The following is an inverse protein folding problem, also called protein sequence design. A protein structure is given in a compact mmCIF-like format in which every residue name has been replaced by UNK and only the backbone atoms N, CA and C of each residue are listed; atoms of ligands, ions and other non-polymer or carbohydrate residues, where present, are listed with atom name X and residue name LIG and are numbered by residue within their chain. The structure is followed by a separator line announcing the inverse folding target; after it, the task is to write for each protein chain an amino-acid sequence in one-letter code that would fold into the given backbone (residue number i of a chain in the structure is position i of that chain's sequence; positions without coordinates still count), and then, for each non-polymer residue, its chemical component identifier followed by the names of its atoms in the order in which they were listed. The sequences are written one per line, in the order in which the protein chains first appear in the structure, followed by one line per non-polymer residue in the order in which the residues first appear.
data_IF_117663401708
#
_entry.id   IF_117663401708
#
_cell.length_a   1.000
_cell.length_b   1.000
_cell.length_c   1.000
_cell.angle_alpha   90.00
_cell.angle_beta   90.00
_cell.angle_gamma   90.00
#
_symmetry.space_group_name_H-M   'P 1'
#
loop_
_entity.id
_entity.type
_entity.pdbx_description
1 polymer ?
#
# COMPACT_ATOMS: atom_id res chain seq x y z
N UNK A 1 -26.18 -29.85 5.89
CA UNK A 1 -26.80 -28.88 5.49
C UNK A 1 -26.93 -28.25 7.44
N UNK A 2 -26.21 -27.42 7.16
CA UNK A 2 -26.18 -26.66 8.90
C UNK A 2 -27.04 -25.51 9.02
N UNK A 3 -27.99 -25.90 9.84
CA UNK A 3 -29.31 -25.24 10.30
C UNK A 3 -28.80 -23.83 11.42
N UNK A 4 -29.28 -22.75 10.76
CA UNK A 4 -29.07 -21.57 11.39
C UNK A 4 -30.08 -21.34 12.87
N UNK A 5 -30.11 -21.37 13.94
CA UNK A 5 -30.70 -21.21 14.87
C UNK A 5 -30.52 -20.12 15.46
N UNK A 6 -31.26 -18.82 15.29
CA UNK A 6 -31.34 -17.33 15.83
C UNK A 6 -31.60 -17.29 17.31
N UNK A 7 -30.77 -16.88 18.64
CA UNK A 7 -30.76 -16.54 19.79
C UNK A 7 -31.03 -14.95 19.40
N UNK A 8 -32.57 -14.76 19.92
CA UNK A 8 -32.81 -13.10 20.64
C UNK A 8 -32.58 -13.72 21.74
N UNK A 9 -31.64 -12.45 22.79
CA UNK A 9 -31.78 -12.36 23.89
C UNK A 9 -31.57 -10.84 23.79
N UNK A 10 -32.72 -9.96 24.47
CA UNK A 10 -32.68 -8.66 24.92
C UNK A 10 -31.88 -8.59 26.31
N UNK A 11 -31.15 -8.07 26.62
CA UNK A 11 -30.59 -7.60 28.22
C UNK A 11 -30.63 -5.92 28.14
N UNK A 12 -30.76 -5.52 28.88
CA UNK A 12 -31.03 -3.87 29.30
C UNK A 12 -30.36 -3.33 30.59
N UNK A 13 -29.69 -2.52 30.03
CA UNK A 13 -28.55 -1.80 31.18
C UNK A 13 -27.33 -1.82 31.18
N UNK A 14 -26.38 -1.10 31.50
CA UNK A 14 -25.08 -0.52 31.39
C UNK A 14 -24.48 -0.36 30.19
N UNK A 15 -24.31 0.53 29.53
CA UNK A 15 -23.37 1.26 28.42
C UNK A 15 -22.22 2.18 29.26
N UNK A 16 -21.17 1.64 30.06
CA UNK A 16 -20.38 2.07 30.38
C UNK A 16 -19.19 1.32 29.96
N UNK A 17 -18.51 0.55 28.75
CA UNK A 17 -17.65 -0.44 28.43
C UNK A 17 -17.63 -0.56 26.33
N UNK A 18 -17.71 0.69 25.96
CA UNK A 18 -17.20 0.71 24.47
C UNK A 18 -15.99 1.40 23.72
N UNK A 19 -15.57 2.05 24.64
CA UNK A 19 -13.72 2.11 24.31
C UNK A 19 -12.95 1.28 24.69
N UNK A 20 -13.15 0.21 25.61
CA UNK A 20 -12.11 -0.76 26.10
C UNK A 20 -11.65 -1.74 25.06
N UNK A 21 -12.80 -2.65 24.62
CA UNK A 21 -13.16 -3.04 23.58
C UNK A 21 -12.83 -3.22 21.99
N UNK A 22 -12.85 -1.66 21.89
CA UNK A 22 -12.47 -1.34 20.66
C UNK A 22 -10.68 -1.04 20.66
N UNK A 23 -10.16 -0.84 21.64
CA UNK A 23 -8.82 -0.30 22.21
C UNK A 23 -7.92 -2.20 22.13
N UNK A 24 -8.88 -2.79 22.67
CA UNK A 24 -8.29 -4.75 23.05
C UNK A 24 -8.26 -5.09 21.21
N UNK A 25 -9.18 -4.87 20.82
CA UNK A 25 -9.23 -5.44 19.37
C UNK A 25 -8.31 -4.31 18.25
N UNK A 26 -7.84 -3.54 18.53
CA UNK A 26 -6.91 -2.55 17.29
C UNK A 26 -5.72 -2.92 17.81
N UNK A 27 -5.15 -2.90 19.69
CA UNK A 27 -4.06 -3.73 19.22
C UNK A 27 -3.46 -5.02 19.19
N UNK A 28 -4.98 -6.52 19.29
CA UNK A 28 -4.28 -7.62 18.88
C UNK A 28 -4.37 -7.44 17.33
N UNK A 29 -4.88 -6.73 16.46
CA UNK A 29 -4.66 -6.72 15.23
C UNK A 29 -3.84 -5.76 14.91
N UNK A 30 -3.06 -4.94 15.46
CA UNK A 30 -1.46 -4.37 15.44
C UNK A 30 -0.53 -5.57 14.94
N UNK A 31 -0.99 -6.22 16.60
CA UNK A 31 0.05 -7.57 16.76
C UNK A 31 -0.08 -8.70 16.03
N UNK A 32 -0.64 -8.91 15.27
CA UNK A 32 -1.39 -9.65 13.91
C UNK A 32 -0.47 -9.09 12.85
N UNK A 33 -0.58 -8.21 12.17
CA UNK A 33 0.20 -7.28 11.52
C UNK A 33 1.86 -7.21 11.77
N UNK A 34 1.94 -6.90 13.13
CA UNK A 34 3.53 -6.54 13.08
C UNK A 34 4.14 -8.48 12.66
N UNK A 35 3.54 -9.88 13.15
CA UNK A 35 3.96 -10.63 12.76
C UNK A 35 4.08 -11.12 11.58
N UNK A 36 2.95 -10.65 10.69
CA UNK A 36 3.15 -10.90 9.33
C UNK A 36 4.14 -10.20 8.58
N UNK A 37 4.25 -8.76 9.08
CA UNK A 37 5.35 -8.33 8.46
C UNK A 37 6.49 -8.51 8.30
N UNK A 38 7.20 -8.92 9.72
CA UNK A 38 8.21 -9.57 9.97
C UNK A 38 8.66 -10.58 9.42
N UNK A 39 7.82 -11.58 8.63
CA UNK A 39 7.71 -12.36 7.80
C UNK A 39 8.08 -11.86 6.41
N UNK A 40 6.67 -11.59 6.26
CA UNK A 40 6.39 -10.65 4.59
C UNK A 40 7.94 -9.95 4.05
N UNK A 41 8.05 -8.60 5.38
CA UNK A 41 9.28 -7.77 4.57
C UNK A 41 11.08 -8.65 4.47
N UNK A 42 10.87 -9.86 4.82
CA UNK A 42 12.37 -10.61 4.73
C UNK A 42 12.21 -11.19 3.46
N UNK A 43 10.62 -11.60 3.13
CA UNK A 43 10.27 -12.75 1.84
C UNK A 43 10.26 -11.40 0.95
N UNK A 44 9.72 -9.79 0.87
CA UNK A 44 9.79 -9.11 0.05
C UNK A 44 11.30 -8.90 -0.15
N UNK A 45 12.33 -8.12 0.43
CA UNK A 45 13.82 -7.98 0.44
C UNK A 45 14.19 -9.05 -0.58
N UNK A 46 13.74 -10.27 -0.70
CA UNK A 46 14.48 -11.62 -0.76
C UNK A 46 14.08 -11.51 -2.44
N UNK A 47 12.71 -11.42 -2.92
CA UNK A 47 11.85 -11.27 -4.10
C UNK A 47 11.99 -9.95 -4.94
N UNK A 48 12.42 -9.05 -4.62
CA UNK A 48 12.44 -8.05 -4.97
C UNK A 48 13.03 -7.42 -6.80
N UNK A 49 12.88 -7.45 -7.61
CA UNK A 49 14.17 -7.49 -8.94
C UNK A 49 14.85 -6.27 -8.64
N UNK A 50 15.84 -6.31 -9.00
CA UNK A 50 16.79 -5.27 -9.05
C UNK A 50 16.57 -3.80 -9.19
N UNK A 51 15.88 -3.93 -9.87
CA UNK A 51 14.90 -2.37 -10.11
C UNK A 51 14.47 -1.63 -8.79
N UNK A 52 14.44 -2.69 -7.88
CA UNK A 52 13.77 -1.87 -6.64
C UNK A 52 14.58 -2.27 -5.60
N UNK A 53 14.11 -0.93 -4.75
CA UNK A 53 15.00 -1.02 -3.20
C UNK A 53 13.80 -0.55 -2.22
N UNK A 54 13.73 -1.35 -1.01
CA UNK A 54 13.35 -0.95 -0.07
C UNK A 54 13.98 -0.49 1.43
N UNK A 55 13.66 0.92 2.04
CA UNK A 55 14.17 1.23 2.88
C UNK A 55 13.22 1.76 4.12
N UNK A 56 13.45 1.21 5.35
CA UNK A 56 13.13 0.95 6.47
C UNK A 56 13.25 2.38 7.42
N UNK A 57 12.49 3.34 7.44
CA UNK A 57 13.41 4.96 7.67
C UNK A 57 13.19 4.37 9.40
N UNK A 58 12.21 3.89 10.20
CA UNK A 58 12.35 2.94 11.46
C UNK A 58 12.42 1.86 11.60
N UNK A 59 12.86 0.90 11.83
CA UNK A 59 13.13 -0.21 11.63
C UNK A 59 11.98 -0.94 12.90
N UNK A 60 11.46 0.18 14.10
CA UNK A 60 10.18 -0.36 14.64
C UNK A 60 8.79 -0.22 14.04
N UNK A 61 9.23 0.14 12.95
CA UNK A 61 7.68 0.34 12.16
C UNK A 61 7.79 -0.02 10.57
N UNK A 62 7.77 -1.51 11.09
CA UNK A 62 7.44 -2.42 9.43
C UNK A 62 6.08 -1.77 8.74
N UNK A 63 5.18 -1.45 9.76
CA UNK A 63 4.10 -1.22 8.76
C UNK A 63 4.26 0.28 7.99
N UNK A 64 5.25 0.93 7.49
CA UNK A 64 5.81 2.29 7.47
C UNK A 64 6.88 1.97 6.68
N UNK A 65 7.11 2.09 4.93
CA UNK A 65 8.55 1.44 4.33
C UNK A 65 7.92 2.35 3.33
N UNK A 66 9.73 2.68 2.80
CA UNK A 66 9.81 3.62 1.88
C UNK A 66 10.34 2.38 0.60
N UNK A 67 9.55 2.43 -1.19
CA UNK A 67 9.90 2.01 -1.98
C UNK A 67 10.80 2.44 -3.03
N UNK A 68 11.80 2.50 -3.10
CA UNK A 68 12.21 3.01 -4.30
C UNK A 68 12.14 1.88 -5.80
N UNK A 69 11.55 2.49 -6.85
CA UNK A 69 11.47 1.87 -8.08
C UNK A 69 12.52 2.48 -8.61
N UNK A 70 13.58 1.94 -9.59
CA UNK A 70 14.38 2.47 -10.77
C UNK A 70 14.32 1.83 -11.98
N UNK A 71 13.54 2.25 -12.89
CA UNK A 71 13.12 1.54 -14.02
C UNK A 71 14.81 0.79 -15.20
N UNK A 72 14.73 0.26 -15.77
CA UNK A 72 15.86 -0.21 -16.79
C UNK A 72 15.38 -0.18 -17.77
N UNK A 73 14.29 -0.05 -18.03
CA UNK A 73 13.50 -0.03 -19.63
C UNK A 73 12.45 0.64 -19.79
N UNK A 74 11.83 0.70 -20.84
CA UNK A 74 10.54 2.33 -21.41
C UNK A 74 10.91 3.19 -21.36
N UNK A 75 9.50 4.03 -20.75
CA UNK A 75 9.86 5.19 -21.15
C UNK A 75 10.68 6.45 -19.60
N UNK A 76 10.24 5.58 -18.40
CA UNK A 76 11.04 5.77 -17.24
C UNK A 76 12.04 5.35 -16.87
N UNK A 77 12.98 4.73 -18.02
CA UNK A 77 14.19 3.99 -17.79
C UNK A 77 15.20 5.33 -17.48
N UNK A 78 16.38 5.03 -16.35
CA UNK A 78 16.87 5.78 -15.54
C UNK A 78 16.41 6.83 -14.62
N UNK A 79 15.04 6.81 -14.28
CA UNK A 79 14.27 7.25 -13.48
C UNK A 79 14.41 6.68 -12.33
N UNK A 80 14.37 7.77 -11.11
CA UNK A 80 14.20 6.76 -9.87
C UNK A 80 13.00 7.04 -9.01
N UNK A 81 12.19 6.64 -8.98
CA UNK A 81 10.39 7.20 -7.66
C UNK A 81 10.46 6.36 -6.77
N UNK A 82 10.64 7.17 -5.71
CA UNK A 82 10.04 7.01 -4.05
C UNK A 82 8.44 6.70 -3.54
N UNK A 83 8.27 5.70 -3.54
CA UNK A 83 7.39 5.53 -2.58
C UNK A 83 6.80 5.17 -1.45
N UNK A 84 6.36 5.74 -0.67
CA UNK A 84 5.87 5.55 0.52
C UNK A 84 4.57 5.01 1.04
N UNK A 85 4.90 3.55 1.67
CA UNK A 85 3.88 2.23 1.93
C UNK A 85 3.76 2.84 2.98
N UNK A 86 2.14 2.95 3.77
CA UNK A 86 1.62 2.57 5.07
C UNK A 86 0.76 1.19 5.02
N UNK A 87 1.25 0.89 5.98
CA UNK A 87 0.26 -0.84 5.89
C UNK A 87 -0.89 -0.75 7.18
N UNK A 88 -2.04 -0.29 7.18
CA UNK A 88 -3.30 -0.10 7.91
C UNK A 88 -3.10 -1.30 9.01
N UNK A 89 -3.87 -0.78 9.97
CA UNK A 89 -4.16 -2.25 10.90
C UNK A 89 -4.67 -3.21 10.44
N UNK A 90 -6.05 -3.02 9.60
CA UNK A 90 -6.89 -3.65 9.17
C UNK A 90 -6.33 -4.57 7.61
N UNK A 91 -4.73 -4.06 7.20
CA UNK A 91 -4.30 -4.64 6.30
C UNK A 91 -4.67 -6.70 6.23
N UNK A 92 -4.69 -6.74 4.87
CA UNK A 92 -5.33 -8.57 4.61
C UNK A 92 -7.33 -8.84 5.09
N UNK A 93 -7.77 -7.62 5.07
CA UNK A 93 -8.57 -6.97 5.46
C UNK A 93 -9.08 -5.99 4.40
N UNK A 94 -8.55 -5.34 3.73
CA UNK A 94 -9.11 -4.28 2.89
C UNK A 94 -8.57 -4.92 1.55
N UNK A 95 -9.63 -5.05 0.29
CA UNK A 95 -9.24 -5.03 -1.23
C UNK A 95 -8.92 -3.41 -1.74
N UNK A 96 -7.86 -3.14 -1.72
CA UNK A 96 -7.30 -1.63 -1.77
C UNK A 96 -6.95 -1.74 -3.70
N UNK A 97 -7.44 -2.16 -4.31
CA UNK A 97 -7.65 -2.17 -6.06
C UNK A 97 -8.69 -1.73 -6.49
N UNK A 98 -9.25 -0.11 -6.92
CA UNK A 98 -9.97 0.27 -7.62
C UNK A 98 -8.94 0.34 -9.74
N UNK A 99 -9.34 -0.46 -10.62
CA UNK A 99 -8.52 -0.65 -11.66
C UNK A 99 -9.32 0.64 -12.35
N UNK A 100 -10.77 1.11 -11.96
CA UNK A 100 -11.44 2.00 -13.16
C UNK A 100 -11.13 3.40 -13.18
N UNK A 101 -10.01 4.03 -12.46
CA UNK A 101 -9.93 5.21 -12.44
C UNK A 101 -8.46 5.52 -13.30
N UNK A 102 -7.57 6.31 -14.70
CA UNK A 102 -6.75 6.23 -14.65
C UNK A 102 -6.81 7.68 -13.87
N UNK A 103 -5.50 7.56 -12.74
CA UNK A 103 -5.30 9.30 -11.85
C UNK A 103 -5.19 10.23 -12.71
N UNK A 104 -4.43 10.20 -13.57
CA UNK A 104 -3.63 10.74 -14.70
C UNK A 104 -4.77 11.13 -16.23
N UNK A 105 -5.89 11.81 -16.25
CA UNK A 105 -6.22 11.85 -17.41
C UNK A 105 -5.68 12.55 -18.56
N UNK A 106 -5.18 13.60 -18.10
CA UNK A 106 -3.76 14.60 -19.36
C UNK A 106 -2.84 14.03 -19.34
N UNK A 107 -2.21 12.55 -18.28
CA UNK A 107 -1.52 12.55 -19.45
C UNK A 107 -1.57 11.41 -20.51
N UNK A 108 -2.38 10.47 -20.15
CA UNK A 108 -3.66 9.57 -20.83
C UNK A 108 -3.44 9.85 -22.44
N UNK A 109 -4.16 11.26 -22.60
CA UNK A 109 -4.70 11.91 -23.59
C UNK A 109 -3.28 12.41 -24.91
N UNK A 110 -2.09 13.10 -23.84
CA UNK A 110 -1.07 13.41 -24.35
C UNK A 110 -0.35 12.29 -24.94
N UNK A 111 -0.36 11.08 -24.45
CA UNK A 111 0.36 9.94 -25.41
C UNK A 111 -0.23 9.58 -26.37
N UNK A 112 -1.74 9.48 -26.32
CA UNK A 112 -2.66 9.16 -27.67
C UNK A 112 -2.80 9.88 -28.70
N UNK A 113 -1.94 11.30 -28.18
CA UNK A 113 -2.10 12.41 -29.13
C UNK A 113 -0.80 12.48 -29.78
N UNK A 114 0.69 11.97 -28.93
CA UNK A 114 1.84 12.67 -29.39
C UNK A 114 2.79 11.34 -28.91
N UNK A 115 3.29 10.59 -29.31
CA UNK A 115 3.71 9.98 -28.55
C UNK A 115 5.45 10.26 -28.58
N UNK A 116 6.27 10.57 -29.72
CA UNK A 116 7.48 11.60 -29.03
C UNK A 116 7.54 12.68 -28.37
N UNK A 117 6.32 13.32 -28.50
CA UNK A 117 6.37 14.46 -27.42
C UNK A 117 6.07 14.19 -25.81
N UNK A 118 5.23 13.49 -25.73
CA UNK A 118 5.21 13.00 -24.39
C UNK A 118 6.67 11.89 -23.72
N UNK A 119 7.11 11.28 -24.84
CA UNK A 119 8.17 10.97 -24.43
C UNK A 119 9.56 11.91 -23.97
N UNK A 120 9.61 13.02 -24.51
CA UNK A 120 10.79 14.17 -24.34
C UNK A 120 10.19 14.39 -22.90
N UNK A 121 9.02 14.86 -22.55
CA UNK A 121 8.98 15.30 -21.41
C UNK A 121 8.48 14.41 -20.31
N UNK A 122 8.46 13.49 -20.54
CA UNK A 122 8.55 12.31 -19.42
C UNK A 122 10.51 12.55 -19.44
N UNK A 123 11.37 12.52 -20.31
CA UNK A 123 12.28 12.50 -19.85
C UNK A 123 13.40 14.08 -18.73
N UNK A 124 12.51 15.16 -19.59
CA UNK A 124 12.78 16.31 -18.99
C UNK A 124 12.12 16.38 -17.02
N UNK A 125 10.95 15.73 -16.87
CA UNK A 125 10.59 15.45 -15.74
C UNK A 125 11.61 14.69 -14.74
N UNK A 126 11.86 13.89 -15.29
CA UNK A 126 13.10 12.72 -14.75
C UNK A 126 14.50 13.18 -14.59
N UNK A 127 14.80 14.03 -15.47
CA UNK A 127 16.12 15.02 -15.00
C UNK A 127 15.87 15.96 -13.98
N UNK A 128 14.48 16.45 -14.07
CA UNK A 128 14.37 17.53 -12.90
C UNK A 128 14.01 16.91 -11.66
N UNK A 129 13.17 16.07 -11.49
CA UNK A 129 12.83 15.19 -9.80
C UNK A 129 13.19 14.37 -9.66
N UNK A 130 13.94 13.10 -10.73
CA UNK A 130 13.44 11.82 -10.51
C UNK A 130 14.91 11.45 -11.03
N UNK A 131 16.13 11.99 -10.67
CA UNK A 131 17.15 11.52 -11.06
C UNK A 131 18.35 11.02 -9.62
#
# INVERSE_FOLDING_TARGET
MLTLASKLKRDDGLKGSRTAATASDSTRRVSVRDKLLVKEVAELEANLPCTCKVHFPDPNKLHCFQLTVTPDEGYYQGGKFQFETEVPDAYNMVDLLNFDDPLNIEAAEHHLRDKEDFRNKVDDYIKRYAR
#
